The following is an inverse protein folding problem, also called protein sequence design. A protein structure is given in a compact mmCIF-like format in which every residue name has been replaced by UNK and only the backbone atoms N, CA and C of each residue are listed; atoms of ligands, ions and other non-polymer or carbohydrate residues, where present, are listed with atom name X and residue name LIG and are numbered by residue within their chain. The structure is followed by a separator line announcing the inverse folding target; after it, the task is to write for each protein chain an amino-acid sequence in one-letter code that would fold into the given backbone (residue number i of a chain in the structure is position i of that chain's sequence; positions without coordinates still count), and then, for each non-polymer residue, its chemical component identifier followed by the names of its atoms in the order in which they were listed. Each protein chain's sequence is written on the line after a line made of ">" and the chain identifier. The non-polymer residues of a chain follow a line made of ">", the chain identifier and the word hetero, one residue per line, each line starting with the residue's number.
data_IF_885048589209
#
_entry.id   IF_885048589209
#
_cell.length_a   1.000
_cell.length_b   1.000
_cell.length_c   1.000
_cell.angle_alpha   90.00
_cell.angle_beta   90.00
_cell.angle_gamma   90.00
#
_symmetry.space_group_name_H-M   'P 1'
#
loop_
_entity.id
_entity.type
_entity.pdbx_description
1 polymer ?
#
# COMPACT_ATOMS: atom_id res chain seq x y z
N UNK A 1 -22.77 -42.92 78.82
CA UNK A 1 -23.97 -41.49 78.43
C UNK A 1 -24.38 -41.66 76.69
N UNK A 2 -25.08 -42.33 76.57
CA UNK A 2 -26.04 -42.01 75.24
C UNK A 2 -25.19 -41.47 73.82
N UNK A 3 -25.25 -42.23 72.82
CA UNK A 3 -26.11 -41.78 71.53
C UNK A 3 -25.49 -40.88 70.72
N UNK A 4 -24.55 -41.16 69.81
CA UNK A 4 -25.16 -41.04 68.43
C UNK A 4 -24.81 -41.66 67.48
N UNK A 5 -25.31 -42.91 66.76
CA UNK A 5 -24.84 -43.56 65.35
C UNK A 5 -25.36 -43.40 64.18
N UNK A 6 -25.08 -43.69 62.75
CA UNK A 6 -25.26 -43.63 61.92
C UNK A 6 -25.31 -42.34 61.12
N UNK A 7 -25.32 -42.18 59.70
CA UNK A 7 -24.43 -43.41 58.67
C UNK A 7 -23.99 -42.69 57.42
N UNK A 8 -23.47 -43.25 56.37
CA UNK A 8 -23.17 -43.09 55.15
C UNK A 8 -23.08 -41.96 54.09
N UNK A 9 -21.78 -42.47 53.01
CA UNK A 9 -21.43 -41.42 51.85
C UNK A 9 -20.15 -41.53 51.61
N UNK A 10 -19.63 -42.53 51.10
CA UNK A 10 -19.31 -42.49 49.82
C UNK A 10 -19.30 -41.76 48.81
N UNK A 11 -18.09 -41.24 48.55
CA UNK A 11 -17.61 -41.10 46.39
C UNK A 11 -16.45 -40.54 46.07
N UNK A 12 -15.61 -41.40 45.65
CA UNK A 12 -14.05 -41.83 45.72
C UNK A 12 -14.11 -40.53 44.42
N UNK A 13 -12.76 -39.53 44.09
CA UNK A 13 -12.93 -38.33 43.49
C UNK A 13 -11.12 -38.00 43.69
N UNK A 14 -10.68 -38.47 42.91
CA UNK A 14 -9.12 -38.38 42.44
C UNK A 14 -8.57 -37.26 42.91
N UNK A 15 -7.05 -37.30 43.69
CA UNK A 15 -5.88 -36.27 43.09
C UNK A 15 -4.74 -37.19 43.20
N UNK A 16 -4.73 -37.76 42.53
CA UNK A 16 -3.87 -38.37 40.97
C UNK A 16 -3.48 -37.06 40.35
N UNK A 17 -2.73 -36.49 40.39
CA UNK A 17 -2.09 -35.46 40.01
C UNK A 17 -1.16 -35.83 39.56
N UNK A 18 -1.89 -36.32 38.27
CA UNK A 18 -1.03 -35.97 36.94
C UNK A 18 -0.71 -34.93 36.29
N UNK A 19 0.56 -34.75 36.10
CA UNK A 19 1.36 -33.78 35.88
C UNK A 19 1.29 -34.49 34.33
N UNK A 20 0.17 -33.35 33.76
CA UNK A 20 -0.22 -33.51 32.64
C UNK A 20 0.89 -32.01 32.22
N UNK A 21 2.17 -32.22 31.60
CA UNK A 21 2.80 -31.84 30.72
C UNK A 21 2.30 -31.43 29.47
N UNK A 22 1.50 -30.28 29.47
CA UNK A 22 1.12 -29.74 28.35
C UNK A 22 2.16 -28.92 28.17
N UNK A 23 3.01 -29.86 27.74
CA UNK A 23 3.95 -29.13 26.43
C UNK A 23 3.04 -28.51 25.36
N UNK A 24 3.22 -27.31 25.85
CA UNK A 24 2.55 -26.44 24.93
C UNK A 24 3.11 -26.33 23.60
N UNK A 25 2.38 -27.07 22.57
CA UNK A 25 2.95 -27.38 20.86
C UNK A 25 3.19 -25.67 20.79
N UNK A 26 4.24 -25.35 20.99
CA UNK A 26 4.85 -24.84 20.28
C UNK A 26 4.53 -24.24 19.30
N UNK A 27 3.64 -23.40 18.23
CA UNK A 27 3.57 -23.79 16.96
C UNK A 27 4.89 -23.45 16.25
N UNK A 28 5.38 -25.18 15.60
CA UNK A 28 6.09 -25.12 14.96
C UNK A 28 6.80 -24.25 13.84
N UNK A 29 7.73 -23.88 14.01
CA UNK A 29 8.23 -22.15 13.21
C UNK A 29 7.94 -22.71 11.29
N UNK A 30 7.12 -22.83 10.71
CA UNK A 30 7.02 -23.28 9.48
C UNK A 30 7.67 -22.72 8.92
N UNK A 31 9.04 -23.32 8.56
CA UNK A 31 10.07 -23.21 7.25
C UNK A 31 9.34 -22.08 6.79
N UNK A 32 9.94 -20.80 6.38
CA UNK A 32 9.38 -20.06 5.36
C UNK A 32 9.49 -20.35 3.97
N UNK A 33 8.61 -20.71 3.28
CA UNK A 33 8.78 -21.19 1.68
C UNK A 33 9.63 -20.06 1.01
N UNK A 34 10.48 -21.12 0.39
CA UNK A 34 11.47 -20.17 -0.16
C UNK A 34 11.19 -21.08 -2.00
N UNK A 35 11.75 -20.37 -3.12
CA UNK A 35 11.64 -21.03 -4.33
C UNK A 35 13.49 -21.45 -4.48
N UNK A 36 14.41 -21.94 -3.69
CA UNK A 36 15.23 -23.00 -3.85
C UNK A 36 14.94 -24.17 -4.38
N UNK A 37 15.78 -25.04 -5.03
CA UNK A 37 14.91 -25.77 -5.95
C UNK A 37 14.06 -25.55 -6.84
N UNK A 38 13.44 -24.52 -7.30
CA UNK A 38 11.90 -24.29 -8.29
C UNK A 38 12.51 -23.85 -9.62
N UNK A 39 12.31 -25.31 -10.38
CA UNK A 39 12.66 -25.13 -12.04
C UNK A 39 12.12 -23.40 -12.63
N UNK A 40 12.56 -22.99 -13.67
CA UNK A 40 12.19 -21.96 -14.07
C UNK A 40 12.29 -22.14 -15.97
N UNK A 41 10.96 -21.84 -16.29
CA UNK A 41 10.87 -21.38 -17.36
C UNK A 41 11.53 -20.83 -17.93
N UNK A 42 11.21 -21.04 -20.07
CA UNK A 42 12.41 -20.31 -20.54
C UNK A 42 11.42 -18.33 -20.11
N UNK A 43 10.15 -18.65 -20.50
CA UNK A 43 9.77 -17.46 -20.14
C UNK A 43 9.83 -16.19 -19.17
N UNK A 44 10.12 -17.49 -18.38
CA UNK A 44 10.67 -16.62 -16.73
C UNK A 44 12.51 -16.53 -16.56
N UNK A 45 12.42 -16.98 -17.76
CA UNK A 45 14.36 -16.67 -17.33
C UNK A 45 14.65 -14.93 -17.25
N UNK A 46 14.55 -14.71 -18.48
CA UNK A 46 14.72 -13.56 -19.01
C UNK A 46 14.80 -11.98 -17.65
N UNK A 47 13.94 -12.06 -17.14
CA UNK A 47 13.19 -11.15 -15.91
C UNK A 47 14.36 -11.51 -14.20
N UNK A 48 14.67 -13.08 -14.55
CA UNK A 48 15.01 -13.34 -13.28
C UNK A 48 17.04 -13.51 -13.39
N UNK A 49 17.65 -13.15 -14.56
CA UNK A 49 18.50 -13.43 -15.12
C UNK A 49 19.03 -11.62 -14.78
N UNK A 50 18.43 -10.96 -15.08
CA UNK A 50 18.45 -9.80 -14.94
C UNK A 50 18.86 -8.96 -13.32
N UNK A 51 17.83 -10.17 -12.36
CA UNK A 51 18.10 -9.97 -10.64
C UNK A 51 19.86 -10.60 -10.25
N UNK A 52 20.22 -11.55 -11.33
CA UNK A 52 21.35 -11.93 -11.06
C UNK A 52 22.50 -11.58 -11.41
N UNK A 53 22.22 -11.03 -12.70
CA UNK A 53 23.24 -9.77 -13.26
C UNK A 53 23.49 -8.32 -12.22
N UNK A 54 22.42 -8.29 -11.68
CA UNK A 54 22.75 -6.94 -11.01
C UNK A 54 22.92 -7.07 -8.99
N UNK A 55 23.32 -8.59 -8.91
CA UNK A 55 23.69 -8.93 -7.17
C UNK A 55 22.42 -9.06 -6.78
N UNK A 56 21.27 -8.91 -7.13
CA UNK A 56 20.27 -9.41 -6.25
C UNK A 56 19.76 -10.69 -6.61
N UNK A 57 19.04 -11.16 -5.37
CA UNK A 57 18.93 -12.49 -5.20
C UNK A 57 17.34 -12.75 -4.13
N UNK A 58 16.88 -13.40 -5.03
CA UNK A 58 14.95 -14.29 -4.27
C UNK A 58 15.17 -14.98 -3.29
N UNK A 59 14.30 -14.09 -2.26
CA UNK A 59 14.39 -14.65 -0.45
C UNK A 59 13.19 -15.34 -0.32
N UNK A 60 12.43 -15.17 1.04
CA UNK A 60 10.86 -16.02 1.07
C UNK A 60 10.07 -15.73 -0.05
N UNK A 61 9.17 -16.26 0.18
CA UNK A 61 7.38 -16.48 -0.65
C UNK A 61 7.28 -15.28 0.20
N UNK A 62 6.18 -14.08 0.41
CA UNK A 62 6.25 -12.76 0.87
C UNK A 62 4.59 -13.58 0.92
N UNK A 63 3.45 -13.68 0.33
CA UNK A 63 2.41 -14.01 -0.20
C UNK A 63 2.17 -14.64 -1.69
N UNK A 64 1.12 -16.24 -1.30
CA UNK A 64 1.02 -17.04 -2.40
C UNK A 64 -0.75 -16.91 -2.25
N UNK A 65 -1.21 -16.51 -3.30
CA UNK A 65 -2.60 -16.37 -3.91
C UNK A 65 -2.67 -17.85 -5.14
N UNK A 66 -3.77 -18.69 -4.34
CA UNK A 66 -4.02 -19.80 -5.60
C UNK A 66 -5.18 -19.82 -6.55
N UNK A 67 -4.79 -19.33 -7.97
CA UNK A 67 -5.63 -18.83 -9.13
C UNK A 67 -6.28 -19.97 -9.73
N UNK A 68 -5.69 -20.97 -9.88
CA UNK A 68 -6.25 -22.19 -9.98
C UNK A 68 -5.45 -23.13 -9.41
N UNK A 69 -6.43 -24.81 -9.32
CA UNK A 69 -5.69 -25.82 -9.16
C UNK A 69 -4.64 -26.05 -9.48
N UNK A 70 -3.13 -26.33 -8.86
CA UNK A 70 -1.78 -26.45 -9.32
C UNK A 70 -1.46 -24.82 -9.79
N UNK A 71 -1.36 -23.46 -9.80
CA UNK A 71 -0.95 -22.86 -10.26
C UNK A 71 -1.13 -21.35 -9.09
N UNK A 72 -0.15 -20.37 -8.86
CA UNK A 72 -0.14 -19.47 -7.69
C UNK A 72 0.13 -18.52 -8.39
N UNK A 73 0.05 -17.65 -7.92
CA UNK A 73 0.39 -15.46 -7.85
C UNK A 73 1.44 -15.89 -6.77
N UNK A 74 2.52 -15.57 -6.76
CA UNK A 74 3.33 -15.32 -5.66
C UNK A 74 3.54 -13.72 -5.88
N UNK A 75 4.10 -13.19 -4.57
CA UNK A 75 5.14 -12.35 -4.22
C UNK A 75 6.25 -12.68 -3.49
N UNK A 76 7.45 -12.79 -3.78
CA UNK A 76 9.06 -13.02 -3.50
C UNK A 76 9.28 -11.97 -2.96
N UNK A 77 9.99 -12.16 -1.66
CA UNK A 77 11.28 -11.31 -1.46
C UNK A 77 12.50 -10.81 -2.00
N UNK A 78 12.44 -9.96 -3.00
CA UNK A 78 13.89 -10.18 -3.78
C UNK A 78 14.77 -9.13 -2.49
N UNK A 79 16.43 -9.17 -2.21
CA UNK A 79 17.18 -8.89 -2.06
C UNK A 79 17.91 -7.94 -2.39
N UNK A 80 18.49 -7.08 -2.48
CA UNK A 80 19.20 -5.98 -3.17
C UNK A 80 20.04 -4.90 -2.34
N UNK A 81 21.41 -5.31 -2.32
CA UNK A 81 21.96 -4.11 -1.38
C UNK A 81 21.26 -4.82 0.14
N UNK A 82 21.21 -3.45 1.17
CA UNK A 82 20.58 -3.47 2.04
C UNK A 82 18.74 -3.51 2.25
N UNK A 83 18.43 -3.18 0.49
CA UNK A 83 17.05 -3.10 0.54
C UNK A 83 16.14 -4.48 0.08
N UNK A 84 14.63 -4.75 0.54
CA UNK A 84 14.38 -6.04 0.40
C UNK A 84 12.96 -5.21 -0.07
N UNK A 85 12.88 -5.58 -1.22
CA UNK A 85 11.94 -5.63 -2.65
C UNK A 85 10.71 -6.57 -2.38
N UNK A 86 9.64 -6.69 -3.19
CA UNK A 86 8.53 -7.54 -3.80
C UNK A 86 8.66 -7.68 -5.32
N UNK A 87 8.81 -8.80 -5.62
CA UNK A 87 8.61 -9.19 -6.64
C UNK A 87 7.51 -10.24 -7.40
N UNK A 88 6.25 -9.97 -8.04
CA UNK A 88 5.47 -10.23 -8.34
C UNK A 88 6.05 -11.97 -9.54
N UNK A 89 5.35 -13.24 -9.20
CA UNK A 89 5.95 -14.63 -9.65
C UNK A 89 4.43 -15.31 -10.12
N UNK A 90 4.37 -15.86 -10.87
CA UNK A 90 3.48 -17.06 -11.18
C UNK A 90 4.47 -18.68 -11.27
N UNK A 91 3.83 -19.48 -10.53
CA UNK A 91 4.31 -20.48 -9.70
C UNK A 91 3.28 -21.80 -10.39
N UNK A 92 3.26 -22.45 -11.52
CA UNK A 92 2.36 -23.47 -11.93
C UNK A 92 3.32 -24.66 -11.67
N UNK A 93 2.04 -26.01 -11.77
CA UNK A 93 2.69 -27.62 -11.32
C UNK A 93 2.08 -28.10 -12.31
N UNK A 94 2.82 -27.95 -13.79
CA UNK A 94 2.37 -28.76 -14.97
C UNK A 94 1.20 -29.69 -15.35
N UNK A 95 1.53 -30.80 -14.59
CA UNK A 95 1.16 -32.07 -13.89
C UNK A 95 1.18 -32.58 -12.61
N UNK A 96 0.38 -33.06 -12.10
CA UNK A 96 0.03 -33.36 -10.71
C UNK A 96 1.04 -34.04 -10.33
N UNK A 97 1.80 -35.04 -10.81
CA UNK A 97 3.03 -35.74 -10.46
C UNK A 97 4.57 -34.63 -10.90
N UNK A 98 4.55 -33.80 -11.43
CA UNK A 98 5.51 -32.85 -11.83
C UNK A 98 5.94 -31.63 -9.68
N UNK A 99 7.04 -31.21 -10.34
CA UNK A 99 7.20 -30.31 -9.08
C UNK A 99 6.93 -29.07 -9.77
N UNK A 100 6.92 -28.07 -8.53
CA UNK A 100 6.55 -26.54 -9.06
C UNK A 100 7.79 -26.25 -9.66
N UNK A 101 7.09 -25.25 -11.26
CA UNK A 101 8.06 -24.15 -12.17
C UNK A 101 7.35 -22.55 -11.80
N UNK A 102 8.57 -22.13 -12.02
CA UNK A 102 8.30 -20.63 -11.96
C UNK A 102 7.57 -20.48 -13.04
N UNK A 103 6.64 -20.00 -13.56
CA UNK A 103 6.09 -20.45 -15.44
C UNK A 103 6.09 -18.76 -16.17
N UNK A 104 6.65 -17.51 -15.53
CA UNK A 104 6.18 -16.23 -15.41
C UNK A 104 7.03 -15.80 -14.00
N UNK A 105 7.45 -14.50 -14.95
CA UNK A 105 8.06 -13.39 -13.97
C UNK A 105 8.25 -12.35 -14.65
N UNK A 106 8.37 -10.71 -14.28
CA UNK A 106 8.22 -9.60 -14.73
C UNK A 106 9.30 -9.00 -15.66
N UNK A 107 9.03 -8.83 -16.48
CA UNK A 107 9.63 -8.26 -17.81
C UNK A 107 11.07 -7.90 -17.74
N UNK A 108 12.14 -7.57 -18.03
CA UNK A 108 13.67 -7.42 -17.98
C UNK A 108 13.65 -5.62 -17.60
N UNK A 109 12.81 -4.91 -18.03
CA UNK A 109 13.00 -3.50 -18.17
C UNK A 109 12.36 -3.36 -16.73
N UNK A 110 11.19 -4.06 -16.80
CA UNK A 110 10.46 -3.67 -14.86
C UNK A 110 11.65 -3.99 -14.31
N UNK A 111 11.82 -5.01 -13.99
CA UNK A 111 12.87 -5.49 -12.95
C UNK A 111 14.22 -4.54 -12.90
N UNK A 112 14.82 -3.83 -14.12
CA UNK A 112 15.93 -3.31 -13.94
C UNK A 112 15.35 -1.39 -13.38
N UNK A 113 14.09 -1.34 -13.85
CA UNK A 113 13.40 -0.41 -13.12
C UNK A 113 13.35 -0.29 -11.74
N UNK A 114 12.85 -1.48 -11.14
CA UNK A 114 12.39 -1.99 -9.77
C UNK A 114 13.79 -1.82 -9.07
N UNK A 115 14.94 -2.64 -9.17
CA UNK A 115 16.31 -2.49 -8.61
C UNK A 115 16.71 -0.88 -8.65
N UNK A 116 16.42 -0.38 -9.87
CA UNK A 116 17.28 1.31 -9.90
C UNK A 116 16.82 2.09 -8.94
N UNK A 117 15.47 2.20 -8.91
CA UNK A 117 14.11 2.90 -8.60
C UNK A 117 14.32 2.97 -6.53
N UNK A 118 14.97 1.37 -6.29
CA UNK A 118 14.99 1.08 -5.03
C UNK A 118 16.29 1.87 -4.79
N UNK A 119 17.37 1.51 -5.10
CA UNK A 119 18.86 2.11 -4.54
C UNK A 119 19.08 3.78 -4.80
N UNK A 120 18.40 4.16 -5.69
CA UNK A 120 17.98 5.88 -6.30
C UNK A 120 16.89 6.39 -5.04
N UNK A 121 17.57 8.01 -5.24
CA UNK A 121 16.73 8.57 -4.53
C UNK A 121 14.91 9.25 -5.16
N UNK A 122 14.73 8.13 -5.77
CA UNK A 122 13.93 8.76 -6.64
C UNK A 122 12.08 8.63 -6.30
N UNK A 123 11.95 7.56 -4.73
CA UNK A 123 11.12 7.75 -3.92
C UNK A 123 10.63 8.73 -3.08
N UNK A 124 9.32 8.82 -2.89
CA UNK A 124 9.19 9.89 -1.41
C UNK A 124 9.93 9.56 -0.21
N UNK A 125 10.22 10.32 0.52
CA UNK A 125 11.12 10.27 1.57
C UNK A 125 10.46 9.68 2.86
N UNK A 126 9.23 9.62 3.10
CA UNK A 126 8.47 9.80 4.33
C UNK A 126 8.80 8.72 4.53
N UNK A 127 8.49 8.11 6.12
CA UNK A 127 8.48 7.13 6.83
C UNK A 127 7.14 6.20 6.65
N UNK A 128 7.20 5.55 6.24
CA UNK A 128 5.78 3.98 6.44
C UNK A 128 5.41 3.97 7.56
N UNK A 129 4.24 3.74 7.78
CA UNK A 129 3.48 2.74 9.19
C UNK A 129 4.56 1.31 9.05
N UNK A 130 4.23 0.68 7.85
CA UNK A 130 5.18 -0.50 7.88
C UNK A 130 5.61 -1.28 6.71
N UNK A 131 6.89 -1.41 7.12
CA UNK A 131 7.91 -1.98 6.07
C UNK A 131 6.96 -2.67 5.14
N UNK A 132 7.27 -2.45 3.50
CA UNK A 132 6.92 -2.91 2.44
C UNK A 132 6.89 -4.37 2.51
N UNK A 133 8.24 -5.45 2.71
CA UNK A 133 8.23 -6.70 2.77
C UNK A 133 7.40 -7.28 3.61
N UNK A 134 6.93 -6.56 4.99
CA UNK A 134 6.09 -6.92 5.94
C UNK A 134 4.59 -7.04 5.83
N UNK A 135 4.19 -6.27 4.86
CA UNK A 135 2.74 -5.55 4.90
C UNK A 135 1.77 -7.04 4.63
N UNK A 136 0.73 -7.43 5.43
CA UNK A 136 0.20 -8.61 4.63
C UNK A 136 -0.91 -8.19 4.01
N UNK A 137 -0.76 -8.08 3.14
CA UNK A 137 -1.86 -8.36 2.06
C UNK A 137 -1.77 -9.53 0.82
N UNK A 138 -3.02 -9.50 0.07
CA UNK A 138 -3.22 -10.38 -1.06
C UNK A 138 -2.36 -9.97 -2.06
N UNK A 139 -1.42 -10.36 -2.98
CA UNK A 139 -0.74 -9.72 -4.40
C UNK A 139 -0.83 -8.90 -4.88
N UNK A 140 -0.93 -7.62 -4.99
CA UNK A 140 -0.72 -6.22 -5.93
C UNK A 140 -0.32 -6.08 -7.05
N UNK A 141 -0.68 -5.56 -8.34
CA UNK A 141 0.43 -5.16 -9.54
C UNK A 141 0.78 -4.17 -8.76
N UNK A 142 2.55 -3.83 -8.97
CA UNK A 142 3.32 -3.07 -8.95
C UNK A 142 3.37 -2.09 -9.84
N UNK A 143 2.99 -0.77 -9.92
CA UNK A 143 3.33 -0.07 -11.18
C UNK A 143 5.10 0.75 -10.66
N UNK A 144 5.51 1.05 -11.05
CA UNK A 144 6.86 2.44 -11.71
C UNK A 144 6.21 2.97 -12.17
N UNK A 145 6.44 4.69 -11.75
CA UNK A 145 5.64 5.73 -12.90
C UNK A 145 6.78 6.87 -12.42
N UNK A 146 7.17 7.01 -13.39
CA UNK A 146 8.31 8.15 -13.56
C UNK A 146 7.74 9.46 -14.13
N UNK A 147 8.92 10.53 -13.66
CA UNK A 147 8.17 11.62 -14.83
C UNK A 147 8.00 11.21 -16.27
N UNK A 148 8.48 10.51 -17.17
CA UNK A 148 8.66 9.89 -18.37
C UNK A 148 8.04 8.95 -19.04
N UNK A 149 8.25 8.34 -17.84
CA UNK A 149 7.28 6.92 -18.19
C UNK A 149 5.97 6.16 -16.93
N UNK A 150 5.64 4.93 -17.52
CA UNK A 150 4.92 3.99 -16.76
C UNK A 150 5.41 2.74 -17.45
N UNK A 151 5.63 1.95 -15.93
CA UNK A 151 6.46 0.59 -16.25
C UNK A 151 5.46 -0.75 -15.23
N UNK A 152 5.10 -1.65 -15.96
CA UNK A 152 4.62 -2.65 -15.10
C UNK A 152 5.56 -3.80 -15.48
N UNK A 153 4.97 -4.85 -14.75
CA UNK A 153 5.59 -6.22 -14.86
C UNK A 153 5.09 -7.04 -16.68
N UNK A 154 4.21 -6.11 -17.08
CA UNK A 154 3.72 -6.41 -18.25
C UNK A 154 4.52 -5.88 -19.73
N UNK A 155 5.03 -4.43 -18.99
CA UNK A 155 5.45 -4.07 -20.38
C UNK A 155 5.41 -2.45 -19.52
N UNK A 156 5.98 -1.36 -20.75
CA UNK A 156 5.91 -0.07 -20.42
C UNK A 156 5.47 1.00 -21.65
N UNK A 157 4.81 2.20 -21.39
CA UNK A 157 4.88 3.30 -22.27
C UNK A 157 4.66 4.83 -21.47
N UNK A 158 4.90 5.83 -22.55
CA UNK A 158 5.60 6.92 -22.05
C UNK A 158 4.15 7.63 -21.32
N UNK A 159 4.19 9.02 -20.85
CA UNK A 159 3.00 9.13 -20.42
C UNK A 159 2.44 10.33 -21.62
N UNK A 160 2.97 10.75 -22.37
CA UNK A 160 2.87 11.52 -23.86
C UNK A 160 1.80 9.98 -24.95
N UNK A 161 2.07 9.15 -24.74
CA UNK A 161 1.37 7.82 -25.47
C UNK A 161 0.17 8.36 -25.88
N UNK A 162 -1.03 8.27 -26.92
CA UNK A 162 -2.17 8.75 -27.10
C UNK A 162 -3.23 7.70 -26.81
N UNK A 163 -2.39 6.45 -26.58
CA UNK A 163 -3.14 5.16 -25.93
C UNK A 163 -2.69 4.89 -24.58
N UNK A 164 -2.23 5.19 -23.79
CA UNK A 164 -1.74 5.14 -22.21
C UNK A 164 -2.71 4.38 -21.62
N UNK A 165 -3.92 5.31 -21.36
CA UNK A 165 -5.45 4.73 -20.92
C UNK A 165 -5.56 2.72 -21.07
N UNK A 166 -5.31 2.67 -23.24
CA UNK A 166 -5.66 1.82 -23.39
C UNK A 166 -4.41 0.57 -22.68
N UNK A 167 -3.58 0.84 -22.79
CA UNK A 167 -1.95 0.41 -22.41
C UNK A 167 -2.37 -0.56 -20.62
N UNK A 168 -2.32 0.36 -20.04
CA UNK A 168 -2.83 0.55 -18.67
C UNK A 168 -4.27 -0.47 -18.43
N UNK A 169 -5.18 0.13 -18.88
CA UNK A 169 -6.36 -1.28 -19.10
C UNK A 169 -6.03 -2.61 -19.75
N UNK A 170 -4.99 -2.87 -20.83
CA UNK A 170 -4.61 -4.03 -21.26
C UNK A 170 -3.39 -4.78 -19.98
N UNK A 171 -2.47 -4.07 -19.64
CA UNK A 171 -1.70 -4.65 -18.19
C UNK A 171 -2.86 -4.92 -17.40
N UNK A 172 -3.89 -4.36 -16.64
CA UNK A 172 -4.32 -4.89 -16.07
C UNK A 172 -5.39 -5.91 -16.08
N UNK A 173 -6.20 -5.63 -17.12
CA UNK A 173 -6.36 -7.26 -17.59
C UNK A 173 -5.58 -8.22 -17.71
N UNK A 174 -4.46 -8.01 -17.99
CA UNK A 174 -3.51 -9.02 -18.40
C UNK A 174 -3.15 -9.43 -17.21
N UNK A 175 -3.18 -8.58 -16.14
CA UNK A 175 -2.72 -9.12 -14.13
C UNK A 175 -3.98 -9.94 -14.15
N UNK A 176 -5.18 -9.40 -14.43
CA UNK A 176 -6.66 -9.77 -13.98
C UNK A 176 -6.74 -11.48 -14.57
N UNK A 177 -6.33 -11.52 -16.09
CA UNK A 177 -6.61 -12.61 -16.14
C UNK A 177 -5.17 -13.75 -16.43
N UNK A 178 -4.32 -13.49 -16.07
CA UNK A 178 -3.00 -14.39 -15.94
C UNK A 178 -2.98 -15.00 -14.80
N UNK A 179 -2.84 -13.88 -13.72
CA UNK A 179 -2.70 -13.91 -12.45
C UNK A 179 -3.90 -14.16 -11.36
N UNK A 180 -4.99 -14.00 -11.84
CA UNK A 180 -6.01 -14.62 -11.23
C UNK A 180 -6.74 -13.14 -10.39
N UNK A 181 -6.14 -11.77 -10.69
CA UNK A 181 -6.80 -11.16 -10.40
C UNK A 181 -5.73 -10.17 -9.11
N UNK A 182 -5.32 -9.00 -9.10
CA UNK A 182 -4.66 -8.47 -8.10
C UNK A 182 -5.52 -8.07 -7.12
N UNK A 183 -5.22 -7.74 -5.78
CA UNK A 183 -6.56 -7.24 -5.19
C UNK A 183 -6.10 -5.97 -4.94
N UNK A 184 -5.26 -5.05 -5.43
CA UNK A 184 -4.67 -3.65 -5.29
C UNK A 184 -3.88 -3.45 -6.17
N UNK A 185 -3.29 -2.35 -6.23
CA UNK A 185 -2.08 -1.76 -7.12
C UNK A 185 -0.63 -1.01 -5.47
N UNK A 186 0.21 -1.57 -5.61
CA UNK A 186 1.49 -0.70 -5.18
C UNK A 186 2.25 0.33 -6.59
N UNK A 187 2.06 1.74 -6.00
CA UNK A 187 2.54 2.66 -6.72
C UNK A 187 3.97 2.44 -6.34
N UNK A 188 4.80 2.70 -6.70
CA UNK A 188 6.40 3.34 -6.95
C UNK A 188 6.72 4.38 -7.76
N UNK A 189 6.01 5.70 -6.97
CA UNK A 189 6.34 6.86 -7.83
C UNK A 189 7.56 7.59 -7.58
N UNK A 190 7.56 8.18 -8.59
CA UNK A 190 9.54 9.42 -8.65
C UNK A 190 8.56 10.44 -8.09
N UNK A 191 9.35 10.81 -7.06
CA UNK A 191 8.65 11.88 -6.12
C UNK A 191 8.77 13.60 -6.76
N UNK A 192 9.23 13.70 -7.85
CA UNK A 192 9.76 14.55 -8.09
C UNK A 192 8.27 14.91 -9.57
N UNK A 193 7.51 13.58 -10.13
CA UNK A 193 6.47 13.66 -10.64
C UNK A 193 5.36 14.89 -10.67
N UNK A 194 4.82 15.29 -11.45
CA UNK A 194 3.38 15.59 -11.16
C UNK A 194 2.29 14.81 -10.67
N UNK A 195 1.57 15.82 -9.26
CA UNK A 195 0.08 14.59 -8.96
C UNK A 195 -0.47 14.32 -9.76
N UNK A 196 -1.25 14.96 -10.66
CA UNK A 196 -2.02 15.25 -11.47
C UNK A 196 -1.76 13.73 -12.24
N UNK A 197 -0.79 13.13 -12.46
CA UNK A 197 -0.41 12.17 -13.45
C UNK A 197 -1.07 10.74 -12.51
N UNK A 198 -0.65 10.93 -11.16
CA UNK A 198 -1.13 10.29 -10.16
C UNK A 198 -2.69 9.91 -9.79
N UNK A 199 -3.56 10.78 -9.99
CA UNK A 199 -4.90 11.09 -10.49
C UNK A 199 -5.56 10.28 -11.97
N UNK A 200 -4.64 10.19 -13.06
CA UNK A 200 -4.88 10.07 -14.20
C UNK A 200 -4.41 8.23 -13.80
N UNK A 201 -3.63 8.36 -13.35
CA UNK A 201 -3.48 6.49 -12.85
C UNK A 201 -4.55 5.76 -12.16
N UNK A 202 -4.55 6.66 -11.29
CA UNK A 202 -5.76 5.68 -10.21
C UNK A 202 -6.70 5.78 -10.43
N UNK A 203 -7.49 6.72 -11.54
CA UNK A 203 -8.73 6.68 -12.23
C UNK A 203 -8.59 5.62 -13.10
N UNK A 204 -7.59 5.22 -13.82
CA UNK A 204 -7.52 3.76 -14.31
C UNK A 204 -7.20 2.56 -14.09
N UNK A 205 -6.69 2.67 -13.02
CA UNK A 205 -7.05 1.17 -12.06
C UNK A 205 -8.56 1.45 -11.22
N UNK A 206 -9.32 2.45 -10.61
CA UNK A 206 -10.56 1.84 -10.35
C UNK A 206 -11.12 1.78 -11.73
N UNK A 207 -11.08 1.94 -12.78
CA UNK A 207 -11.83 2.19 -14.09
C UNK A 207 -11.90 0.17 -13.96
N UNK A 208 -10.96 -0.40 -13.61
CA UNK A 208 -10.62 -1.99 -13.59
C UNK A 208 -10.90 -2.90 -12.32
N UNK A 209 -11.34 -1.63 -11.27
CA UNK A 209 -12.24 -2.25 -9.84
C UNK A 209 -10.58 -3.18 -9.12
N UNK A 210 -9.82 -1.79 -9.21
CA UNK A 210 -8.53 -1.84 -8.06
C UNK A 210 -8.23 -0.83 -7.24
N UNK A 211 -9.34 -1.18 -5.92
CA UNK A 211 -9.14 -0.04 -4.89
C UNK A 211 -8.29 0.50 -4.19
N UNK A 212 -7.41 -0.85 -3.47
CA UNK A 212 -6.24 -0.84 -2.45
C UNK A 212 -5.02 -0.34 -3.09
N UNK A 213 -4.98 0.64 -1.77
CA UNK A 213 -3.42 0.79 -3.36
C UNK A 213 -2.47 1.38 -1.81
N UNK A 214 -1.12 0.84 -2.11
CA UNK A 214 0.16 0.59 -1.54
C UNK A 214 0.83 1.94 -2.36
N UNK A 215 1.62 3.15 -1.42
CA UNK A 215 2.26 3.91 -1.75
C UNK A 215 3.54 3.46 -1.20
N UNK A 216 4.74 3.27 -2.01
CA UNK A 216 5.87 2.89 -1.53
C UNK A 216 6.87 3.81 -1.60
N UNK A 217 7.04 4.17 -0.13
CA UNK A 217 7.93 5.55 0.41
C UNK A 217 9.31 4.74 0.50
N UNK A 218 11.15 5.51 0.60
CA UNK A 218 12.08 5.42 1.29
C UNK A 218 12.45 5.52 2.31
N UNK A 219 12.54 5.39 3.40
CA UNK A 219 13.52 5.93 4.94
C UNK A 219 14.61 5.33 4.62
N UNK A 220 15.66 6.07 5.21
CA UNK A 220 17.04 5.75 5.04
C UNK A 220 17.82 4.30 4.61
N UNK A 221 17.19 3.26 5.37
CA UNK A 221 17.92 1.85 4.77
C UNK A 221 16.70 1.32 4.73
N UNK A 222 14.84 1.53 4.41
CA UNK A 222 13.87 0.18 4.26
C UNK A 222 12.90 0.84 3.39
N UNK A 223 12.40 -0.01 2.60
CA UNK A 223 11.30 0.60 1.58
C UNK A 223 9.73 0.32 2.61
N UNK A 224 8.93 1.17 2.74
CA UNK A 224 7.82 1.43 3.57
C UNK A 224 6.53 1.13 2.59
N UNK A 225 5.72 0.77 3.28
CA UNK A 225 4.40 0.73 2.45
C UNK A 225 3.51 1.99 3.28
N UNK A 226 2.51 2.61 2.40
CA UNK A 226 1.29 3.26 2.83
C UNK A 226 -0.17 2.65 2.37
N UNK A 227 -0.80 2.44 3.40
CA UNK A 227 -1.72 1.14 2.51
C UNK A 227 -3.21 2.43 2.75
N UNK A 228 -3.65 3.05 1.48
CA UNK A 228 -4.67 3.75 1.27
C UNK A 228 -5.55 3.32 0.24
N UNK A 229 -6.18 4.21 -0.45
CA UNK A 229 -7.57 3.74 -0.65
C UNK A 229 -7.92 4.60 -1.71
N UNK A 230 -8.58 4.16 -3.34
CA UNK A 230 -9.40 5.18 -4.09
C UNK A 230 -10.72 5.98 -3.75
N UNK A 231 -10.90 6.80 -3.72
CA UNK A 231 -12.60 7.37 -3.10
C UNK A 231 -13.34 7.41 -4.93
N UNK A 232 -13.70 5.90 -4.26
CA UNK A 232 -14.93 5.52 -5.30
C UNK A 232 -16.51 5.76 -4.68
N UNK A 233 -16.81 6.76 -4.88
CA UNK A 233 -18.03 7.28 -4.45
C UNK A 233 -19.10 6.42 -5.48
N UNK A 234 -19.98 5.43 -4.78
CA UNK A 234 -21.05 5.18 -5.55
C UNK A 234 -22.04 6.30 -6.25
N UNK A 235 -23.19 5.94 -7.46
CA UNK A 235 -23.28 6.75 -8.10
C UNK A 235 -24.36 7.74 -7.55
N UNK A 236 -24.78 7.31 -6.23
CA UNK A 236 -25.84 8.01 -5.09
C UNK A 236 -25.03 9.10 -4.09
N UNK A 237 -23.45 9.13 -4.21
CA UNK A 237 -23.05 9.84 -3.19
C UNK A 237 -22.21 9.47 -2.09
N UNK A 238 -22.25 10.16 -0.71
CA UNK A 238 -21.37 9.75 -0.19
C UNK A 238 -22.15 8.66 0.80
N UNK A 239 -22.17 7.94 1.55
CA UNK A 239 -23.19 6.76 2.23
C UNK A 239 -23.41 7.79 3.63
N UNK A 240 -24.82 8.48 3.62
CA UNK A 240 -24.63 8.68 4.94
C UNK A 240 -24.25 8.97 5.91
N UNK A 241 -23.93 8.12 6.24
CA UNK A 241 -22.70 7.84 7.79
C UNK A 241 -21.57 7.88 7.69
N UNK A 242 -21.13 8.14 6.49
CA UNK A 242 -19.78 8.74 5.52
C UNK A 242 -19.81 10.38 5.97
N UNK A 243 -18.75 11.11 6.59
CA UNK A 243 -18.66 12.07 6.28
C UNK A 243 -17.62 12.73 6.01
N UNK A 244 -16.73 13.24 5.52
CA UNK A 244 -15.60 13.84 4.30
C UNK A 244 -15.27 14.85 4.21
N UNK A 245 -13.58 14.84 5.37
CA UNK A 245 -13.17 15.94 4.72
C UNK A 245 -12.38 16.46 3.39
N UNK A 246 -12.28 17.33 3.32
CA UNK A 246 -11.43 17.31 1.74
C UNK A 246 -10.30 18.73 2.11
N UNK A 247 -9.03 18.12 1.89
CA UNK A 247 -7.93 18.74 1.73
C UNK A 247 -7.00 19.51 0.66
N UNK A 248 -7.70 20.81 -0.03
CA UNK A 248 -6.97 20.63 -1.26
C UNK A 248 -5.58 21.58 -1.00
N UNK A 249 -4.51 20.56 -1.50
CA UNK A 249 -3.45 21.16 -1.58
C UNK A 249 -2.93 21.27 -2.52
N UNK A 250 -1.66 22.49 -2.14
CA UNK A 250 -1.00 23.74 -3.17
C UNK A 250 0.08 24.24 -2.97
N UNK A 251 1.11 23.64 -3.60
CA UNK A 251 2.58 23.79 -3.64
C UNK A 251 2.57 25.91 -2.83
N UNK A 252 3.56 25.57 -1.91
CA UNK A 252 3.93 26.75 -1.19
C UNK A 252 5.11 26.75 -0.92
N UNK A 253 6.57 28.01 -1.40
CA UNK A 253 7.62 27.90 -1.21
C UNK A 253 8.05 26.81 -1.64
N UNK A 254 9.99 26.66 -1.66
CA UNK A 254 10.40 25.18 -2.00
C UNK A 254 9.98 24.12 -1.46
N UNK A 255 9.29 24.25 -0.04
CA UNK A 255 9.24 23.01 1.16
C UNK A 255 7.95 23.17 1.53
N UNK A 256 7.11 23.87 1.72
CA UNK A 256 5.75 23.96 2.00
C UNK A 256 4.83 23.58 1.23
N UNK A 257 3.04 23.40 2.12
CA UNK A 257 1.94 23.23 1.45
C UNK A 257 1.25 24.34 1.85
N UNK A 258 0.20 24.86 0.98
CA UNK A 258 -0.75 25.72 1.04
C UNK A 258 -2.23 24.58 1.15
N UNK A 259 -3.02 24.98 1.82
CA UNK A 259 -3.90 24.11 2.48
C UNK A 259 -5.18 24.80 2.24
N UNK A 260 -6.39 24.57 1.36
CA UNK A 260 -7.71 24.74 1.96
C UNK A 260 -8.83 23.67 2.07
N UNK A 261 -9.16 23.48 3.43
CA UNK A 261 -9.97 22.83 4.23
C UNK A 261 -11.31 22.96 3.53
N UNK A 262 -12.06 22.36 3.48
CA UNK A 262 -13.93 21.77 3.51
C UNK A 262 -14.05 20.34 4.27
N UNK A 263 -15.33 21.01 5.14
CA UNK A 263 -15.84 19.86 6.16
C UNK A 263 -17.11 19.70 5.63
N UNK A 264 -17.22 18.28 5.19
CA UNK A 264 -18.59 17.83 4.70
C UNK A 264 -18.95 18.78 3.69
N UNK A 265 -20.09 19.68 4.02
CA UNK A 265 -20.61 20.61 2.66
C UNK A 265 -20.39 22.07 2.99
N UNK A 266 -19.49 22.37 4.55
CA UNK A 266 -18.76 23.19 5.10
C UNK A 266 -17.79 24.05 4.01
N UNK A 267 -17.67 24.68 3.60
CA UNK A 267 -16.01 25.69 3.50
C UNK A 267 -15.29 26.24 4.64
N UNK A 268 -14.09 26.02 4.87
CA UNK A 268 -13.73 26.58 6.26
C UNK A 268 -12.60 27.92 5.83
N UNK A 269 -13.20 29.00 6.08
CA UNK A 269 -12.56 30.22 5.59
C UNK A 269 -11.19 30.43 6.09
N UNK A 270 -10.33 31.37 5.46
CA UNK A 270 -9.00 31.71 5.69
C UNK A 270 -8.65 32.07 7.13
N UNK A 271 -7.66 31.31 7.93
CA UNK A 271 -7.32 31.47 9.78
C UNK A 271 -6.41 32.20 9.83
N UNK A 272 -6.25 33.27 8.64
CA UNK A 272 -5.40 34.76 8.61
C UNK A 272 -3.83 34.76 8.80
N UNK A 273 -3.85 33.43 8.82
CA UNK A 273 -2.04 33.08 8.47
C UNK A 273 -1.25 34.49 7.73
N UNK A 274 -0.30 35.39 8.09
CA UNK A 274 0.07 36.04 6.96
C UNK A 274 1.24 35.28 6.51
N UNK A 275 0.82 35.42 5.15
CA UNK A 275 2.42 34.82 4.14
C UNK A 275 1.44 33.70 3.46
N UNK A 276 0.69 33.17 3.79
CA UNK A 276 -0.53 32.36 2.67
C UNK A 276 -0.98 32.64 1.36
N UNK A 277 -1.17 32.29 0.54
CA UNK A 277 -2.23 32.53 -0.68
C UNK A 277 -3.44 33.32 -0.27
N UNK A 278 -4.02 33.86 -0.86
CA UNK A 278 -5.58 34.04 -0.96
C UNK A 278 -5.99 33.14 -0.99
N UNK A 279 -7.32 33.10 -0.32
CA UNK A 279 -8.38 31.74 -0.46
C UNK A 279 -8.08 30.02 0.21
N UNK A 280 -6.65 30.27 0.22
CA UNK A 280 -6.24 29.00 1.41
C UNK A 280 -6.73 29.20 2.92
N UNK A 281 -6.79 27.97 3.64
CA UNK A 281 -7.41 28.06 5.00
C UNK A 281 -5.93 28.21 5.92
N UNK A 282 -5.21 27.35 5.56
CA UNK A 282 -3.88 28.10 6.11
C UNK A 282 -2.47 27.36 4.97
N UNK A 283 -0.97 27.94 5.38
CA UNK A 283 -0.15 27.10 4.68
C UNK A 283 1.06 26.69 6.13
N UNK A 284 1.38 25.62 5.82
CA UNK A 284 2.57 24.88 6.64
C UNK A 284 3.59 24.37 6.29
N UNK A 285 5.02 24.51 6.54
CA UNK A 285 6.36 24.14 6.21
C UNK A 285 7.02 22.86 6.58
N UNK A 286 6.42 22.53 7.78
CA UNK A 286 6.71 21.28 8.03
C UNK A 286 5.50 20.84 8.69
N UNK A 287 5.58 19.40 9.63
CA UNK A 287 4.63 18.51 9.96
C UNK A 287 3.99 19.08 11.22
N UNK A 288 4.84 20.06 12.04
CA UNK A 288 4.15 20.39 13.50
C UNK A 288 3.72 21.91 12.88
N UNK A 289 3.64 22.46 11.85
CA UNK A 289 2.97 23.84 11.67
C UNK A 289 1.80 23.18 11.12
N UNK A 290 1.67 22.24 10.04
CA UNK A 290 -0.01 21.50 9.37
C UNK A 290 -0.07 20.86 10.76
N UNK A 291 0.13 20.34 12.00
CA UNK A 291 -0.72 19.89 13.17
C UNK A 291 -1.27 20.73 14.07
N UNK A 292 -0.89 21.67 14.63
CA UNK A 292 -1.29 23.32 15.09
C UNK A 292 -2.28 23.57 13.80
N UNK A 293 -1.67 23.96 13.19
CA UNK A 293 -3.01 24.90 11.67
C UNK A 293 -4.18 24.07 11.57
N UNK A 294 -4.09 22.58 11.11
CA UNK A 294 -5.06 21.95 10.91
C UNK A 294 -5.81 21.33 12.41
N UNK A 295 -5.54 21.58 13.39
CA UNK A 295 -6.03 21.27 14.69
C UNK A 295 -6.55 22.48 15.40
N UNK A 296 -6.44 23.71 14.39
CA UNK A 296 -7.08 24.96 14.96
C UNK A 296 -8.22 25.22 13.99
N UNK A 297 -8.07 24.93 13.02
CA UNK A 297 -9.18 25.09 11.99
C UNK A 297 -10.04 24.10 12.01
N UNK A 298 -9.88 22.18 12.80
CA UNK A 298 -11.06 21.92 12.74
C UNK A 298 -11.85 22.39 14.33
N UNK A 299 -10.69 23.08 15.67
CA UNK A 299 -11.42 23.47 16.53
C UNK A 299 -12.48 24.27 16.16
N UNK A 300 -11.99 25.89 15.59
CA UNK A 300 -12.86 26.73 15.27
C UNK A 300 -13.96 26.09 14.41
N UNK A 301 -13.91 25.43 13.73
CA UNK A 301 -15.05 24.98 12.96
C UNK A 301 -16.26 24.74 13.42
N UNK A 302 -16.23 23.98 14.69
CA UNK A 302 -16.86 23.63 15.61
C UNK A 302 -18.21 22.23 15.11
N UNK A 303 -17.32 21.85 14.44
CA UNK A 303 -17.67 19.96 13.84
C UNK A 303 -16.69 19.45 14.54
N UNK A 304 -17.87 18.35 15.70
CA UNK A 304 -17.06 17.55 16.15
C UNK A 304 -16.18 16.66 15.55
N UNK A 305 -14.78 16.37 15.30
CA UNK A 305 -13.70 16.13 14.47
C UNK A 305 -14.22 14.24 14.55
N UNK A 306 -14.72 14.01 15.72
CA UNK A 306 -15.29 12.75 15.42
C UNK A 306 -16.22 12.01 14.44
N UNK A 307 -17.00 13.08 13.84
CA UNK A 307 -18.11 13.03 12.88
C UNK A 307 -17.34 12.50 11.11
N UNK A 308 -16.10 13.13 11.46
CA UNK A 308 -15.20 12.92 9.80
C UNK A 308 -14.59 11.89 9.86
N UNK A 309 -14.60 10.82 9.33
CA UNK A 309 -14.61 9.45 9.06
C UNK A 309 -14.00 9.08 8.01
N UNK A 310 -13.47 10.04 6.94
CA UNK A 310 -12.49 9.91 6.20
C UNK A 310 -12.06 11.26 5.71
N UNK A 311 -11.03 10.89 4.89
CA UNK A 311 -10.23 12.38 4.65
C UNK A 311 -9.91 12.58 2.82
N UNK A 312 -10.33 13.00 2.27
CA UNK A 312 -9.48 13.52 0.52
C UNK A 312 -8.43 14.08 0.24
N UNK A 313 -7.40 14.16 0.11
CA UNK A 313 -5.91 14.52 0.05
C UNK A 313 -6.66 15.29 -1.40
N UNK A 314 -6.60 16.06 -2.08
CA UNK A 314 -6.90 16.43 -3.64
C UNK A 314 -5.79 17.74 -3.79
N UNK A 315 -4.65 17.14 -4.98
CA UNK A 315 -3.68 18.37 -5.02
C UNK A 315 -3.87 18.84 -6.10
N UNK A 316 -3.60 19.97 -6.80
CA UNK A 316 -3.34 21.23 -7.89
C UNK A 316 -2.43 19.98 -9.03
N UNK A 317 -2.28 20.43 -10.04
CA UNK A 317 -1.26 19.96 -10.98
C UNK A 317 0.01 20.69 -10.54
N UNK A 318 0.83 21.67 -10.20
CA UNK A 318 1.21 21.73 -10.24
C UNK A 318 1.76 21.53 -8.55
N UNK A 319 1.45 20.31 -8.15
CA UNK A 319 1.85 19.66 -6.99
C UNK A 319 2.63 18.29 -7.43
N UNK A 320 3.81 18.01 -6.63
CA UNK A 320 4.81 17.23 -7.17
C UNK A 320 4.28 15.71 -6.03
N UNK A 321 4.63 14.50 -6.38
CA UNK A 321 4.46 13.71 -5.64
C UNK A 321 4.91 13.49 -4.26
N UNK A 322 6.74 13.83 -4.09
CA UNK A 322 7.22 14.15 -2.85
C UNK A 322 5.80 14.79 -2.05
N UNK A 323 5.39 16.04 -2.33
CA UNK A 323 4.48 16.79 -1.79
C UNK A 323 2.98 15.99 -1.21
N UNK A 324 2.76 15.24 -2.60
CA UNK A 324 1.55 14.85 -2.02
C UNK A 324 1.65 13.70 -0.90
N UNK A 325 2.83 12.69 -1.19
CA UNK A 325 2.42 11.64 0.36
C UNK A 325 3.45 12.28 0.98
N UNK A 326 3.66 13.61 1.35
CA UNK A 326 4.12 13.83 2.57
C UNK A 326 2.80 14.50 3.16
N UNK A 327 1.50 15.48 2.04
CA UNK A 327 0.67 15.82 2.76
C UNK A 327 -0.11 15.43 3.25
N UNK A 328 -0.45 13.43 2.64
CA UNK A 328 -0.90 12.45 3.23
C UNK A 328 -0.63 12.34 4.42
N UNK A 329 0.64 12.07 4.66
CA UNK A 329 1.57 11.28 5.92
C UNK A 329 0.93 12.24 7.28
N UNK A 330 1.12 13.59 7.37
CA UNK A 330 0.57 14.97 7.59
C UNK A 330 -0.70 14.39 7.83
N UNK A 331 -1.47 14.68 7.23
CA UNK A 331 -2.88 14.42 7.41
C UNK A 331 -3.24 13.54 8.51
N UNK A 332 -2.95 12.36 8.33
CA UNK A 332 -3.33 11.04 9.16
C UNK A 332 -3.00 10.83 10.30
N UNK A 333 -1.23 11.40 10.75
CA UNK A 333 -0.72 11.69 12.01
C UNK A 333 -1.20 12.66 12.92
N UNK A 334 -1.92 13.60 12.08
CA UNK A 334 -2.34 14.90 12.80
C UNK A 334 -3.67 14.49 13.00
N UNK A 335 -4.32 14.05 12.45
CA UNK A 335 -5.59 13.07 12.56
C UNK A 335 -5.91 12.06 13.43
N UNK A 336 -4.75 11.45 13.69
CA UNK A 336 -4.52 10.59 14.63
C UNK A 336 -5.57 8.84 13.95
N UNK A 337 -5.29 8.82 12.60
CA UNK A 337 -6.50 7.76 11.95
C UNK A 337 -6.04 6.84 10.82
N UNK A 338 -6.36 5.91 10.91
CA UNK A 338 -5.61 4.92 9.71
C UNK A 338 -5.65 5.74 8.20
N UNK A 339 -4.29 5.36 7.89
CA UNK A 339 -4.20 5.73 6.20
C UNK A 339 -4.85 5.40 5.27
N UNK A 340 -5.81 4.01 5.89
CA UNK A 340 -6.53 3.76 5.08
C UNK A 340 -8.17 4.14 4.97
N UNK A 341 -8.43 5.42 6.08
CA UNK A 341 -9.25 6.54 6.05
C UNK A 341 -8.62 7.72 5.25
N UNK A 342 -8.37 7.57 5.22
CA UNK A 342 -7.14 8.83 3.73
C UNK A 342 -7.30 7.98 2.12
N UNK A 343 -7.95 9.03 1.70
CA UNK A 343 -8.00 9.07 0.23
C UNK A 343 -6.97 10.05 -0.46
N UNK A 344 -6.61 9.67 -1.85
CA UNK A 344 -6.05 10.30 -2.86
C UNK A 344 -6.76 10.63 -4.24
N UNK A 345 -6.96 12.37 -4.40
CA UNK A 345 -7.47 12.52 -5.08
C UNK A 345 -6.84 13.53 -6.18
N UNK A 346 -7.79 14.69 -7.32
CA UNK A 346 -6.84 15.58 -7.94
C UNK A 346 -8.07 16.19 -8.07
N UNK A 347 -7.63 18.08 -7.94
CA UNK A 347 -8.16 18.96 -8.64
C UNK A 347 -7.60 19.73 -9.53
N UNK A 348 -8.83 20.57 -10.45
CA UNK A 348 -8.21 21.09 -11.42
C UNK A 348 -7.82 22.28 -11.39
#
# INVERSE_FOLDING_TARGET
>A
MNIGSQVFGVVAGVLAMVLVMTAALQPAHAQPWTLEGVTRSAQAAEGLDVLSERGATLGRVLVAERVVTGRYLLEVEVRHEERRLRLPMIVARPTPEQALEVVWAPAPEYVNALLTLASGDGLPPEVAPQTWVEERRLPALPIIATRARIITPYGEAAWQTPELSRHIMRWLNDALTEAGGPAGIDLLLDRRMEWAKVGELMMNAAAVGLFRVHLITRDEAQLGAISTNLPIFPEGGLPDAMVLGVLGVYPHNEDGIGVGVRLDEQTIEATGIEGCREGLTFCARDGEEFDEALGTVIADAGVDAARITHWLLAGSSEFNVGQGVRALVWTYQTLNISPQSTFIGYIE
#
